data_IF_395962866789
#
_entry.id   IF_395962866789
#
_cell.length_a   1.000
_cell.length_b   1.000
_cell.length_c   1.000
_cell.angle_alpha   90.00
_cell.angle_beta   90.00
_cell.angle_gamma   90.00
#
_symmetry.space_group_name_H-M   'P 1'
#
loop_
_entity.id
_entity.type
_entity.pdbx_description
1 polymer ?
#
# COMPACT_ATOMS: atom_id res chain seq x y z
N UNK A 1 13.78 9.74 7.57
CA UNK A 1 14.91 9.57 8.89
C UNK A 1 15.78 10.99 9.01
N UNK A 2 14.90 11.80 8.59
CA UNK A 2 14.74 13.03 9.00
C UNK A 2 13.98 13.36 9.94
N UNK A 3 14.74 13.79 11.90
CA UNK A 3 13.70 13.95 13.13
C UNK A 3 12.83 15.03 12.76
N UNK A 4 13.03 16.34 12.31
CA UNK A 4 12.15 17.24 11.74
C UNK A 4 10.95 17.01 11.11
N UNK A 5 11.25 15.80 9.92
CA UNK A 5 10.02 15.32 9.26
C UNK A 5 9.26 14.45 10.43
N UNK A 6 9.94 13.62 11.09
CA UNK A 6 9.35 12.78 12.27
C UNK A 6 8.50 13.27 13.19
N UNK A 7 9.02 14.51 14.21
CA UNK A 7 8.23 15.49 14.73
C UNK A 7 6.77 16.19 14.06
N UNK A 8 6.84 16.63 13.02
CA UNK A 8 6.14 17.42 11.74
C UNK A 8 4.85 16.06 11.73
N UNK A 9 5.20 14.65 11.57
CA UNK A 9 4.31 13.51 11.01
C UNK A 9 3.89 13.42 12.60
N UNK A 10 4.55 13.68 13.49
CA UNK A 10 4.02 13.40 15.42
C UNK A 10 3.96 12.11 15.48
N UNK A 11 5.26 11.37 15.22
CA UNK A 11 5.90 10.42 15.16
C UNK A 11 5.93 10.55 17.07
N UNK A 12 6.06 8.92 17.30
CA UNK A 12 6.63 9.33 18.68
C UNK A 12 8.09 8.40 18.86
N UNK A 13 8.76 8.76 17.69
CA UNK A 13 9.95 8.26 17.54
C UNK A 13 10.71 8.92 16.74
N UNK A 14 12.26 8.98 16.91
CA UNK A 14 13.09 9.72 15.97
C UNK A 14 14.49 8.43 15.12
N UNK A 15 15.37 9.54 13.99
CA UNK A 15 15.99 8.65 13.58
C UNK A 15 16.77 6.81 14.88
N UNK A 16 17.12 7.47 15.94
CA UNK A 16 18.14 6.48 16.57
C UNK A 16 17.16 5.40 17.19
N UNK A 17 16.21 5.42 16.95
CA UNK A 17 14.80 4.39 17.46
C UNK A 17 14.57 3.66 16.37
N UNK A 18 14.45 3.96 15.02
CA UNK A 18 14.58 3.58 13.92
C UNK A 18 16.23 2.62 13.69
N UNK A 19 17.22 2.89 13.74
CA UNK A 19 18.63 2.61 13.94
C UNK A 19 18.28 1.16 14.94
N UNK A 20 18.09 0.79 16.18
CA UNK A 20 18.13 0.28 17.28
C UNK A 20 17.53 -0.73 17.25
N UNK A 21 15.56 0.01 16.61
CA UNK A 21 15.15 -0.99 16.42
C UNK A 21 15.16 -2.30 15.43
N UNK A 22 15.90 -1.52 14.25
CA UNK A 22 16.51 -2.83 13.09
C UNK A 22 17.99 -3.47 13.52
N UNK A 23 18.35 -2.76 14.23
CA UNK A 23 19.24 -3.80 15.02
C UNK A 23 18.83 -4.60 15.90
N UNK A 24 17.93 -4.67 16.82
CA UNK A 24 17.41 -5.57 17.84
C UNK A 24 16.93 -6.82 16.94
N UNK A 25 15.30 -6.46 15.91
CA UNK A 25 14.92 -7.11 14.79
C UNK A 25 15.79 -8.26 14.14
N UNK A 26 17.31 -7.68 13.43
CA UNK A 26 18.53 -8.05 12.64
C UNK A 26 19.05 -9.46 14.05
N UNK A 27 19.33 -8.89 15.27
CA UNK A 27 19.50 -9.94 16.51
C UNK A 27 19.24 -11.17 17.04
N UNK A 28 18.01 -10.93 16.68
CA UNK A 28 16.81 -11.50 17.04
C UNK A 28 16.65 -12.73 15.87
N UNK A 29 17.21 -12.12 14.88
CA UNK A 29 16.95 -13.30 13.60
C UNK A 29 16.21 -13.41 12.64
N UNK A 30 15.59 -12.30 12.36
CA UNK A 30 14.79 -11.22 11.50
C UNK A 30 15.24 -11.03 10.52
N UNK A 31 15.25 -11.66 9.49
CA UNK A 31 15.87 -12.39 8.21
C UNK A 31 14.79 -11.35 7.36
N UNK A 32 13.72 -10.97 7.05
CA UNK A 32 13.12 -10.48 5.84
C UNK A 32 12.23 -9.28 6.73
N UNK A 33 13.07 -8.04 6.85
CA UNK A 33 12.50 -7.03 7.48
C UNK A 33 12.00 -5.94 6.35
N UNK A 34 11.15 -5.41 6.88
CA UNK A 34 10.33 -4.12 5.96
C UNK A 34 10.18 -2.79 6.46
N UNK A 35 11.22 -2.14 5.88
CA UNK A 35 10.87 -0.37 6.17
C UNK A 35 9.93 0.63 5.83
N UNK A 36 8.79 1.39 5.90
CA UNK A 36 7.91 1.87 5.36
C UNK A 36 8.78 3.66 5.68
N UNK A 37 8.32 3.96 4.21
CA UNK A 37 8.95 5.35 3.76
C UNK A 37 7.81 6.05 3.49
N UNK A 38 7.79 7.05 3.57
CA UNK A 38 6.52 8.31 3.15
C UNK A 38 7.33 9.56 2.04
N UNK A 39 6.69 10.05 1.26
CA UNK A 39 7.61 11.05 0.46
C UNK A 39 6.24 11.43 0.34
N UNK A 40 6.57 13.41 -0.34
CA UNK A 40 5.96 14.52 0.19
C UNK A 40 5.30 14.67 1.12
N UNK A 41 5.78 14.70 1.60
CA UNK A 41 5.72 15.11 2.81
C UNK A 41 5.82 17.15 2.39
N UNK A 42 5.08 17.71 4.45
CA UNK A 42 4.97 19.07 4.68
C UNK A 42 6.99 20.26 4.06
N UNK A 43 6.71 20.68 3.38
CA UNK A 43 8.26 21.51 3.06
C UNK A 43 9.09 20.33 2.88
N UNK A 44 8.75 19.23 2.25
CA UNK A 44 10.08 18.23 1.32
C UNK A 44 10.16 18.44 0.51
N UNK A 45 11.86 18.24 0.59
CA UNK A 45 13.03 18.96 -0.60
C UNK A 45 13.20 17.21 -1.12
N UNK A 46 13.37 17.35 -2.79
CA UNK A 46 13.92 15.99 -3.51
C UNK A 46 15.17 15.64 -2.24
N UNK A 47 16.20 16.32 -1.82
CA UNK A 47 17.52 15.69 -1.17
C UNK A 47 16.94 15.20 0.57
N UNK A 48 15.89 15.51 0.64
CA UNK A 48 15.15 14.58 2.09
C UNK A 48 14.78 13.49 1.78
N UNK A 49 14.01 13.61 0.52
CA UNK A 49 13.67 12.26 0.03
C UNK A 49 14.86 11.16 -0.38
N UNK A 50 15.66 11.60 -1.26
CA UNK A 50 17.02 11.06 -0.64
C UNK A 50 17.73 10.50 0.40
N UNK A 51 17.30 11.28 1.16
CA UNK A 51 18.39 11.40 2.22
C UNK A 51 18.07 9.99 2.71
N UNK A 52 16.40 10.41 3.35
CA UNK A 52 15.83 8.72 3.72
C UNK A 52 16.08 7.77 3.47
N UNK A 53 15.99 7.79 2.15
CA UNK A 53 15.39 6.45 0.99
C UNK A 53 17.43 5.93 1.35
N UNK A 54 18.51 6.86 1.05
CA UNK A 54 19.88 6.16 1.47
C UNK A 54 19.79 5.82 2.99
N UNK A 55 19.54 6.57 3.83
CA UNK A 55 19.56 5.67 5.17
C UNK A 55 19.16 4.87 5.27
N UNK A 56 17.85 4.41 4.48
CA UNK A 56 17.01 2.82 4.32
C UNK A 56 18.04 2.13 3.72
N UNK A 57 18.35 2.32 2.65
CA UNK A 57 19.32 1.63 2.16
C UNK A 57 20.57 1.11 2.91
N UNK A 58 20.81 1.81 3.38
CA UNK A 58 22.38 1.79 4.43
C UNK A 58 21.80 0.27 4.90
N UNK A 59 20.47 0.21 5.73
CA UNK A 59 20.03 -0.71 6.63
C UNK A 59 19.99 -2.09 6.19
N UNK A 60 20.02 -2.27 4.79
CA UNK A 60 20.14 -3.06 3.85
C UNK A 60 18.78 -3.88 3.75
N UNK A 61 17.68 -3.53 4.34
CA UNK A 61 16.40 -4.51 4.32
C UNK A 61 16.18 -5.31 3.43
N UNK A 62 15.16 -6.12 3.26
CA UNK A 62 15.05 -7.12 2.44
C UNK A 62 13.55 -6.35 1.53
N UNK A 63 12.59 -5.60 1.94
CA UNK A 63 11.21 -4.77 1.35
C UNK A 63 11.41 -3.38 2.09
N UNK A 64 10.94 -2.68 1.21
CA UNK A 64 10.93 -1.11 1.34
C UNK A 64 9.64 -0.67 0.93
N UNK A 65 9.10 -0.47 2.30
CA UNK A 65 7.31 0.78 1.17
C UNK A 65 7.77 1.82 1.09
N UNK A 66 7.39 2.43 -0.22
CA UNK A 66 7.93 4.02 -0.67
C UNK A 66 6.85 4.84 -1.39
N UNK A 67 5.76 5.12 -0.50
CA UNK A 67 4.28 5.66 -0.95
C UNK A 67 4.26 7.14 -0.61
N UNK A 68 3.34 8.10 -1.22
CA UNK A 68 3.10 9.38 -1.57
C UNK A 68 2.27 9.63 0.29
N UNK A 69 2.59 10.66 0.99
CA UNK A 69 1.46 11.01 2.11
C UNK A 69 0.30 10.73 1.47
N UNK A 70 -0.84 10.28 2.16
CA UNK A 70 -2.07 10.86 1.41
C UNK A 70 -2.71 11.71 2.64
N UNK A 71 -3.48 12.81 2.63
CA UNK A 71 -4.20 13.38 3.37
C UNK A 71 -5.64 13.24 3.70
N UNK A 72 -6.05 12.17 4.55
CA UNK A 72 -7.22 11.68 4.81
C UNK A 72 -8.11 12.36 5.92
N UNK A 73 -9.05 12.64 5.00
CA UNK A 73 -10.70 13.31 6.19
C UNK A 73 -10.51 13.00 7.46
N UNK A 74 -10.65 14.43 7.87
CA UNK A 74 -10.82 14.08 9.40
C UNK A 74 -9.85 14.15 10.64
N UNK A 75 -8.38 13.97 9.28
CA UNK A 75 -7.10 14.18 10.10
C UNK A 75 -6.58 15.30 10.36
N UNK A 76 -5.83 15.46 11.16
CA UNK A 76 -4.92 16.92 12.14
C UNK A 76 -4.65 17.80 10.45
N UNK A 77 -3.97 17.10 9.73
CA UNK A 77 -2.96 17.26 8.38
C UNK A 77 -4.53 17.95 7.27
N UNK A 78 -5.50 17.28 7.02
CA UNK A 78 -6.69 17.61 6.25
C UNK A 78 -7.44 19.30 6.99
N UNK A 79 -7.13 19.44 7.92
CA UNK A 79 -7.75 20.97 8.48
C UNK A 79 -6.57 22.03 8.16
N UNK A 80 -5.62 21.72 7.93
CA UNK A 80 -3.85 22.57 8.11
C UNK A 80 -3.87 22.24 6.63
N UNK A 81 -4.47 21.70 5.85
CA UNK A 81 -3.90 21.16 4.26
C UNK A 81 -3.45 22.42 3.77
N UNK A 82 -4.41 24.00 3.45
CA UNK A 82 -4.51 24.75 2.93
C UNK A 82 -2.70 25.52 3.08
N UNK A 83 -2.03 25.24 3.88
CA UNK A 83 -0.67 25.73 4.92
C UNK A 83 0.16 24.81 5.44
N UNK A 84 -0.45 23.62 4.81
CA UNK A 84 1.21 22.28 4.52
C UNK A 84 1.98 22.47 3.92
N UNK A 85 2.13 23.28 3.00
CA UNK A 85 3.20 23.31 1.91
C UNK A 85 3.48 21.73 1.49
N UNK A 86 2.76 21.45 0.86
CA UNK A 86 3.00 19.89 0.84
C UNK A 86 3.22 20.00 -1.07
N UNK A 87 4.35 19.42 -1.65
CA UNK A 87 5.15 19.51 -2.82
C UNK A 87 3.49 19.04 -3.95
N UNK A 88 3.76 19.89 -5.00
CA UNK A 88 2.81 19.97 -6.06
C UNK A 88 3.25 18.89 -6.86
N UNK A 89 2.17 18.11 -7.54
CA UNK A 89 1.82 16.85 -8.19
C UNK A 89 3.12 16.28 -8.98
N UNK A 90 3.47 17.51 -9.92
CA UNK A 90 4.82 17.58 -10.85
C UNK A 90 5.93 17.32 -9.69
N UNK A 91 6.00 17.54 -8.58
CA UNK A 91 7.60 17.53 -7.78
C UNK A 91 7.01 16.08 -6.98
N UNK A 92 6.05 15.47 -6.54
CA UNK A 92 5.55 14.65 -6.01
C UNK A 92 5.87 13.27 -7.42
N UNK A 93 5.65 13.27 -8.61
CA UNK A 93 5.83 12.57 -9.78
C UNK A 93 7.93 12.80 -9.91
N UNK A 94 7.95 13.74 -9.45
CA UNK A 94 9.96 13.35 -9.83
C UNK A 94 10.27 13.11 -8.31
N UNK A 95 10.21 12.96 -7.36
CA UNK A 95 10.53 12.34 -5.81
C UNK A 95 10.26 11.28 -6.34
N UNK A 96 9.21 10.50 -6.70
CA UNK A 96 8.80 9.41 -6.90
C UNK A 96 9.73 8.98 -7.85
N UNK A 97 9.48 8.93 -8.85
CA UNK A 97 10.73 8.63 -10.13
C UNK A 97 12.34 8.66 -9.69
N UNK A 98 12.68 9.04 -8.85
CA UNK A 98 14.30 9.72 -8.31
C UNK A 98 14.27 8.45 -7.34
N UNK A 99 13.09 8.40 -6.41
CA UNK A 99 13.18 7.29 -5.55
C UNK A 99 13.22 5.32 -6.39
N UNK A 100 12.09 5.57 -6.90
CA UNK A 100 12.21 4.20 -7.61
C UNK A 100 13.77 4.24 -8.52
N UNK A 101 14.61 4.66 -9.05
CA UNK A 101 15.75 4.72 -9.96
C UNK A 101 16.90 4.98 -9.00
N UNK A 102 16.72 5.34 -7.12
CA UNK A 102 17.40 4.86 -6.62
C UNK A 102 17.73 3.30 -5.63
N UNK A 103 16.47 2.92 -5.85
CA UNK A 103 15.61 1.44 -4.92
C UNK A 103 16.47 0.45 -6.03
N UNK A 104 15.83 0.78 -7.31
CA UNK A 104 15.99 -0.53 -8.57
C UNK A 104 17.76 -0.30 -8.69
N UNK A 105 18.34 0.92 -8.40
CA UNK A 105 20.16 0.97 -8.57
C UNK A 105 20.59 -0.02 -7.38
N UNK A 106 19.83 -0.40 -6.56
CA UNK A 106 20.43 -0.98 -5.20
C UNK A 106 19.81 -2.57 -5.12
N UNK A 107 18.96 -2.92 -6.34
CA UNK A 107 18.66 -4.02 -6.44
C UNK A 107 17.21 -4.52 -5.67
N UNK A 108 16.55 -3.08 -5.49
CA UNK A 108 14.81 -3.69 -4.89
C UNK A 108 14.60 -3.21 -5.75
N UNK A 109 13.71 -4.40 -6.38
CA UNK A 109 12.21 -4.45 -7.33
C UNK A 109 11.48 -4.01 -7.16
N UNK A 110 10.83 -2.65 -8.07
CA UNK A 110 9.17 -2.43 -7.59
C UNK A 110 8.22 -3.55 -8.51
N UNK A 111 7.96 -4.76 -7.31
CA UNK A 111 6.57 -5.05 -7.71
C UNK A 111 5.14 -4.70 -7.81
N UNK A 112 4.70 -3.96 -7.11
CA UNK A 112 3.63 -2.70 -6.57
C UNK A 112 3.64 -1.68 -6.89
N UNK A 113 2.44 -0.14 -7.03
CA UNK A 113 2.64 0.93 -7.07
C UNK A 113 3.18 2.09 -5.47
N UNK A 114 3.83 1.08 -5.02
CA UNK A 114 4.03 1.59 -3.66
C UNK A 114 5.35 0.98 -2.57
N UNK A 115 5.95 -0.37 -3.28
CA UNK A 115 6.53 -1.57 -2.42
C UNK A 115 7.45 -1.86 -3.21
N UNK A 116 8.89 -2.16 -2.64
CA UNK A 116 9.82 -2.83 -3.09
C UNK A 116 10.70 -3.64 -2.52
N UNK A 117 11.30 -4.47 -2.91
CA UNK A 117 11.73 -5.74 -2.34
C UNK A 117 13.09 -6.30 -3.50
N UNK A 118 13.73 -6.73 -2.58
CA UNK A 118 14.66 -7.86 -2.88
C UNK A 118 13.93 -9.37 -3.76
N UNK A 119 14.59 -9.60 -4.38
CA UNK A 119 14.39 -10.94 -5.25
C UNK A 119 13.39 -11.87 -4.47
N UNK A 120 12.31 -12.55 -4.73
CA UNK A 120 11.90 -13.26 -3.38
C UNK A 120 11.22 -12.97 -1.94
N UNK A 121 11.06 -11.97 -1.80
CA UNK A 121 10.99 -11.09 -1.06
C UNK A 121 9.53 -10.01 -1.03
N UNK A 122 9.11 -10.11 -1.78
CA UNK A 122 7.58 -9.94 -2.08
C UNK A 122 6.52 -9.95 -1.10
N UNK A 123 5.84 -9.13 -0.52
CA UNK A 123 4.66 -9.45 0.33
C UNK A 123 3.57 -10.15 -0.46
N UNK A 124 3.40 -11.25 0.69
CA UNK A 124 2.84 -12.13 0.26
C UNK A 124 1.11 -11.61 0.33
N UNK A 125 1.11 -10.68 1.55
CA UNK A 125 0.06 -10.46 1.85
C UNK A 125 -0.74 -9.04 0.96
N UNK A 126 0.60 -8.12 0.30
CA UNK A 126 -0.23 -7.29 -0.32
C UNK A 126 -0.41 -7.51 -1.63
N UNK A 127 0.13 -8.99 -2.51
CA UNK A 127 -0.27 -9.40 -3.32
C UNK A 127 -1.31 -10.26 -3.44
N UNK A 128 -1.93 -10.60 -2.32
CA UNK A 128 -2.95 -11.63 -2.08
C UNK A 128 -4.11 -10.54 -2.37
N UNK A 129 -3.66 -9.24 -2.07
CA UNK A 129 -4.71 -7.84 -2.09
C UNK A 129 -4.95 -7.84 -3.28
N UNK A 130 -3.90 -7.42 -4.34
CA UNK A 130 -3.99 -7.20 -5.34
C UNK A 130 -4.41 -7.83 -6.41
N UNK A 131 -4.41 -9.53 -5.81
CA UNK A 131 -4.83 -10.20 -7.06
C UNK A 131 -6.57 -10.95 -6.22
N UNK A 132 -6.86 -10.31 -5.51
CA UNK A 132 -7.98 -10.65 -5.15
C UNK A 132 -8.06 -12.05 -4.55
N UNK A 133 -7.37 -12.38 -3.81
CA UNK A 133 -7.26 -13.83 -3.04
C UNK A 133 -8.04 -13.64 -1.90
N UNK A 134 -8.91 -14.79 -1.39
CA UNK A 134 -9.46 -14.59 -0.42
C UNK A 134 -9.13 -14.15 1.18
N UNK A 135 -9.48 -13.44 2.01
CA UNK A 135 -9.10 -13.44 3.33
C UNK A 135 -10.19 -12.77 4.72
N UNK A 136 -9.24 -13.55 5.52
CA UNK A 136 -10.30 -13.04 6.14
C UNK A 136 -9.58 -11.86 7.53
N UNK A 137 -10.69 -10.88 8.14
CA UNK A 137 -9.99 -10.21 9.11
C UNK A 137 -10.24 -10.17 10.47
N UNK A 138 -9.53 -10.16 11.91
CA UNK A 138 -10.03 -10.15 12.77
C UNK A 138 -9.68 -8.69 13.60
N UNK A 139 -10.46 -8.72 14.31
CA UNK A 139 -10.32 -6.85 15.31
C UNK A 139 -10.92 -6.29 14.85
N UNK A 140 -11.05 -5.01 15.51
CA UNK A 140 -12.35 -3.62 15.31
C UNK A 140 -11.77 -3.29 13.68
N UNK A 141 -12.56 -2.91 13.07
CA UNK A 141 -13.00 -2.26 11.21
C UNK A 141 -12.05 -3.07 11.35
N UNK A 142 -11.80 -4.41 11.05
CA UNK A 142 -11.02 -5.33 10.22
C UNK A 142 -12.09 -5.68 8.93
N UNK A 143 -11.66 -5.52 7.89
CA UNK A 143 -12.10 -6.48 6.34
C UNK A 143 -11.56 -7.55 6.29
N UNK A 144 -12.91 -8.85 5.63
CA UNK A 144 -12.42 -9.53 5.26
C UNK A 144 -13.34 -10.03 3.66
N UNK A 145 -12.55 -10.59 2.36
CA UNK A 145 -13.30 -11.15 1.82
C UNK A 145 -13.30 -12.56 0.84
N UNK A 146 -14.09 -13.50 1.13
CA UNK A 146 -14.39 -14.30 1.27
C UNK A 146 -15.60 -15.17 0.48
N UNK A 147 -15.35 -16.01 -0.86
CA UNK A 147 -16.26 -16.18 -1.39
C UNK A 147 -17.46 -15.41 -2.14
N UNK A 148 -16.94 -14.02 -2.47
CA UNK A 148 -18.03 -13.31 -3.33
C UNK A 148 -18.63 -12.48 -2.13
N UNK A 149 -18.36 -12.34 -0.46
CA UNK A 149 -19.16 -11.61 0.70
C UNK A 149 -17.33 -11.09 0.85
N UNK A 150 -17.68 -9.35 0.69
CA UNK A 150 -16.93 -8.82 1.50
C UNK A 150 -17.78 -8.19 3.25
N UNK A 151 -17.13 -8.59 3.89
CA UNK A 151 -17.57 -8.22 5.34
C UNK A 151 -16.45 -7.18 5.94
N UNK A 152 -17.00 -6.10 6.35
CA UNK A 152 -16.25 -5.30 7.44
C UNK A 152 -16.82 -5.47 9.02
N UNK A 153 -15.53 -5.59 10.16
CA UNK A 153 -16.24 -5.66 11.46
C UNK A 153 -16.47 -4.17 11.62
N UNK A 154 -17.53 -3.75 12.92
CA UNK A 154 -17.76 -2.51 13.14
C UNK A 154 -16.58 -1.78 13.32
N UNK A 155 -17.13 -0.39 13.14
CA UNK A 155 -15.59 0.44 13.40
C UNK A 155 -15.70 1.11 14.85
N UNK A 156 -16.75 0.58 15.56
CA UNK A 156 -16.29 1.73 17.20
C UNK A 156 -15.88 0.29 18.07
N UNK A 157 -15.31 0.64 18.91
CA UNK A 157 -14.70 -0.12 19.66
C UNK A 157 -15.65 -0.87 20.91
N UNK A 158 -16.85 0.24 21.37
CA UNK A 158 -17.64 -0.26 22.39
C UNK A 158 -18.56 -1.45 21.30
N UNK A 159 -19.41 -1.22 20.79
CA UNK A 159 -19.89 -1.84 19.50
C UNK A 159 -19.14 -3.27 18.83
N UNK A 160 -17.79 -3.46 19.10
CA UNK A 160 -17.39 -4.60 18.95
C UNK A 160 -17.24 -5.27 20.06
N UNK A 161 -16.73 -4.98 21.12
CA UNK A 161 -16.46 -5.33 22.74
C UNK A 161 -18.30 -6.02 22.75
N UNK A 162 -19.32 -5.39 22.97
CA UNK A 162 -20.22 -6.04 23.03
C UNK A 162 -21.37 -7.09 22.01
N UNK A 163 -20.41 -6.67 21.10
CA UNK A 163 -20.49 -8.00 19.69
C UNK A 163 -20.34 -9.33 20.29
N UNK A 164 -18.28 -9.04 20.95
CA UNK A 164 -17.94 -10.03 20.95
C UNK A 164 -18.02 -11.06 22.68
N UNK A 165 -18.59 -10.16 23.53
CA UNK A 165 -19.10 -10.49 24.62
C UNK A 165 -20.08 -11.49 24.95
N UNK A 166 -21.38 -11.32 23.84
CA UNK A 166 -22.26 -11.42 23.41
C UNK A 166 -22.28 -12.91 22.74
N UNK A 167 -21.41 -13.06 21.98
CA UNK A 167 -20.98 -14.55 21.59
C UNK A 167 -21.62 -13.89 19.64
N UNK A 168 -21.77 -12.56 19.03
CA UNK A 168 -21.85 -12.33 18.03
C UNK A 168 -20.32 -11.99 17.14
N UNK A 169 -20.61 -12.35 16.02
CA UNK A 169 -19.88 -11.64 14.96
C UNK A 169 -19.75 -10.19 15.00
N UNK A 170 -18.64 -9.51 15.02
CA UNK A 170 -18.96 -8.37 15.53
C UNK A 170 -18.89 -7.53 13.70
N UNK A 171 -20.04 -8.13 13.37
CA UNK A 171 -19.87 -7.68 11.55
C UNK A 171 -20.28 -6.24 11.97
N UNK A 172 -20.15 -5.32 10.90
CA UNK A 172 -21.11 -3.95 10.68
C UNK A 172 -20.93 -3.50 9.36
N UNK A 173 -20.56 -3.88 8.29
CA UNK A 173 -20.57 -4.08 7.02
C UNK A 173 -20.76 -5.27 6.60
N UNK A 174 -21.55 -5.58 5.38
CA UNK A 174 -22.02 -7.06 5.03
C UNK A 174 -22.01 -6.64 3.68
N UNK A 175 -21.23 -6.70 2.89
CA UNK A 175 -21.71 -6.86 0.67
C UNK A 175 -21.55 -8.08 0.28
N UNK A 176 -22.34 -8.50 -1.16
CA UNK A 176 -22.20 -9.52 -1.48
C UNK A 176 -22.15 -9.48 -2.76
N UNK A 177 -21.02 -8.88 -3.61
CA UNK A 177 -20.70 -8.63 -4.54
C UNK A 177 -21.04 -9.45 -6.30
N UNK A 178 -21.60 -8.68 -6.78
CA UNK A 178 -22.04 -9.16 -8.35
C UNK A 178 -21.05 -9.72 -9.09
N UNK A 179 -21.05 -10.49 -10.00
CA UNK A 179 -19.95 -10.86 -11.04
C UNK A 179 -18.97 -9.41 -11.71
N UNK A 180 -20.07 -8.81 -12.08
CA UNK A 180 -19.39 -7.24 -12.97
C UNK A 180 -18.77 -7.01 -12.01
N UNK A 181 -19.04 -6.70 -10.65
CA UNK A 181 -18.22 -6.05 -9.67
C UNK A 181 -17.16 -6.31 -9.20
N UNK A 182 -17.01 -7.92 -9.35
CA UNK A 182 -15.62 -8.52 -8.80
C UNK A 182 -14.80 -8.62 -9.90
N UNK A 183 -15.07 -8.29 -11.37
CA UNK A 183 -14.36 -8.01 -12.60
C UNK A 183 -13.65 -6.94 -12.49
N UNK A 184 -14.96 -6.03 -12.53
CA UNK A 184 -14.19 -4.38 -12.28
C UNK A 184 -13.05 -4.54 -11.67
N UNK A 185 -13.59 -4.79 -10.03
CA UNK A 185 -12.28 -4.21 -8.83
C UNK A 185 -11.12 -4.85 -9.28
N UNK A 186 -11.29 -6.73 -9.45
CA UNK A 186 -10.29 -7.50 -9.84
C UNK A 186 -8.85 -6.62 -10.65
N UNK A 187 -9.73 -6.38 -12.36
CA UNK A 187 -8.76 -5.48 -13.18
C UNK A 187 -8.15 -4.10 -12.32
N UNK A 188 -9.04 -3.53 -11.62
CA UNK A 188 -8.90 -1.93 -11.00
C UNK A 188 -7.74 -2.83 -10.00
N UNK A 189 -7.81 -3.65 -9.07
CA UNK A 189 -6.52 -4.18 -8.09
C UNK A 189 -5.20 -4.61 -8.67
N UNK A 190 -5.47 -5.18 -9.81
CA UNK A 190 -4.15 -5.62 -10.31
C UNK A 190 -3.97 -4.97 -11.19
N UNK A 191 -3.83 -3.38 -11.20
CA UNK A 191 -3.62 -2.78 -12.26
C UNK A 191 -2.12 -2.12 -11.34
N UNK A 192 -2.30 -2.06 -9.75
CA UNK A 192 -1.63 -1.74 -8.67
C UNK A 192 -0.31 -2.77 -9.21
N UNK A 193 0.05 -3.68 -9.94
CA UNK A 193 1.04 -4.24 -9.74
C UNK A 193 1.84 -4.14 -11.10
N UNK A 194 2.94 -3.87 -10.64
CA UNK A 194 4.52 -3.51 -11.81
C UNK A 194 4.48 -4.66 -13.29
N UNK A 195 3.82 -5.88 -12.84
CA UNK A 195 2.91 -6.45 -14.44
C UNK A 195 1.35 -6.60 -15.03
N UNK A 196 0.88 -5.96 -13.95
CA UNK A 196 -0.77 -6.02 -14.33
C UNK A 196 -1.16 -6.94 -13.75
N UNK A 197 -2.13 -7.18 -15.23
CA UNK A 197 -3.30 -8.36 -14.95
C UNK A 197 -2.69 -9.45 -16.08
N UNK A 198 -2.56 -10.79 -15.11
CA UNK A 198 -2.33 -11.58 -16.14
C UNK A 198 -3.55 -12.27 -16.82
N UNK A 199 -3.50 -12.78 -17.69
CA UNK A 199 -4.54 -12.85 -18.41
C UNK A 199 -4.77 -14.47 -18.33
N UNK A 200 -3.98 -15.05 -17.75
CA UNK A 200 -4.25 -16.68 -17.30
C UNK A 200 -5.34 -16.59 -15.90
N UNK A 201 -5.01 -15.55 -14.77
CA UNK A 201 -5.26 -15.58 -13.68
C UNK A 201 -6.79 -15.49 -13.41
N UNK A 202 -7.13 -14.12 -14.67
CA UNK A 202 -8.38 -13.25 -14.93
C UNK A 202 -9.33 -14.65 -15.39
N UNK A 203 -8.55 -15.65 -16.55
CA UNK A 203 -9.43 -16.74 -17.36
C UNK A 203 -9.31 -17.78 -16.17
N UNK A 204 -8.94 -17.94 -15.19
CA UNK A 204 -9.00 -19.19 -14.43
C UNK A 204 -9.97 -18.55 -12.98
N UNK A 205 -10.57 -17.59 -13.00
CA UNK A 205 -11.30 -16.91 -12.25
C UNK A 205 -12.28 -17.01 -12.60
N UNK A 206 -12.54 -16.28 -14.29
CA UNK A 206 -13.56 -15.72 -14.69
C UNK A 206 -14.15 -17.00 -15.71
N UNK A 207 -13.46 -17.73 -16.60
CA UNK A 207 -13.66 -18.53 -17.58
C UNK A 207 -13.54 -17.58 -18.74
N UNK A 208 -13.30 -16.68 -18.90
CA UNK A 208 -13.21 -15.44 -20.21
C UNK A 208 -12.17 -14.50 -19.79
N UNK A 209 -11.22 -14.17 -20.93
CA UNK A 209 -9.92 -13.16 -21.36
C UNK A 209 -10.93 -11.82 -21.00
N UNK A 210 -9.76 -10.91 -20.15
CA UNK A 210 -10.38 -9.59 -19.82
C UNK A 210 -11.12 -8.66 -20.91
N UNK A 211 -10.38 -9.22 -22.52
CA UNK A 211 -10.74 -8.35 -23.38
C UNK A 211 -12.12 -8.58 -23.87
N UNK A 212 -12.91 -9.51 -23.46
CA UNK A 212 -14.00 -10.00 -23.41
C UNK A 212 -14.75 -9.17 -22.81
N UNK A 213 -14.45 -9.01 -21.84
CA UNK A 213 -15.45 -8.10 -20.47
C UNK A 213 -15.32 -6.47 -20.79
N UNK A 214 -13.60 -6.14 -21.07
CA UNK A 214 -13.43 -4.73 -21.20
C UNK A 214 -13.00 -4.18 -22.49
N UNK A 215 -13.50 -4.74 -23.23
CA UNK A 215 -13.18 -4.91 -25.13
C UNK A 215 -12.50 -3.40 -25.30
N UNK A 216 -13.92 -2.33 -25.08
CA UNK A 216 -14.22 -1.10 -25.33
C UNK A 216 -13.20 -0.13 -24.74
N UNK A 217 -13.07 -0.44 -23.48
CA UNK A 217 -11.66 0.56 -22.40
C UNK A 217 -10.47 0.31 -22.53
N UNK A 218 -10.20 -1.36 -23.31
CA UNK A 218 -9.00 -1.80 -23.19
C UNK A 218 -8.63 -0.87 -24.48
N UNK A 219 -9.52 -0.89 -25.87
CA UNK A 219 -9.45 -0.14 -27.00
C UNK A 219 -8.64 1.06 -27.03
N UNK A 220 -9.79 2.21 -26.01
CA UNK A 220 -9.33 3.76 -25.91
C UNK A 220 -8.44 3.35 -24.75
N UNK A 221 -7.91 3.01 -24.23
CA UNK A 221 -6.46 3.37 -23.43
C UNK A 221 -5.34 2.63 -24.46
N UNK A 222 -5.18 1.78 -25.27
CA UNK A 222 -4.39 1.50 -25.68
C UNK A 222 -4.38 2.88 -27.07
N UNK A 223 -5.39 3.50 -27.34
CA UNK A 223 -5.20 4.55 -28.99
C UNK A 223 -4.38 5.51 -27.47
N UNK A 224 -4.39 5.47 -26.39
CA UNK A 224 -4.14 6.81 -25.25
C UNK A 224 -2.60 6.43 -25.36
N UNK A 225 -1.98 5.35 -25.68
CA UNK A 225 -0.90 4.80 -25.47
C UNK A 225 -0.62 4.34 -24.04
N UNK A 226 -2.01 4.19 -22.97
CA UNK A 226 -1.74 3.93 -21.83
C UNK A 226 -1.57 2.64 -21.17
N UNK A 227 -1.84 1.60 -21.90
CA UNK A 227 -1.33 0.04 -21.77
C UNK A 227 -0.31 -0.29 -22.91
#
# INVERSE_FOLDING_TARGET
>A
FDDESLKLLGRVHDSKKIYKSFEILRKSGFDNINLDLMFSLPEETIEDVMFSLSEAIKLSPEHISFYSLTIERGTKFFKIRGSLGIPQENEQAKHYKMGIKLLEGHGYKQYEISNFSKEGFQSIHNLSYWLSFPYAGFGIAAGSFISRIRRRNVLNLKSYYEKIDSGMLPIGLFEHLTEKRQKGEYIMMCLRLKGGCKNSLYYDRFGVFPVTDFGNEISNLSKMKLL
#
